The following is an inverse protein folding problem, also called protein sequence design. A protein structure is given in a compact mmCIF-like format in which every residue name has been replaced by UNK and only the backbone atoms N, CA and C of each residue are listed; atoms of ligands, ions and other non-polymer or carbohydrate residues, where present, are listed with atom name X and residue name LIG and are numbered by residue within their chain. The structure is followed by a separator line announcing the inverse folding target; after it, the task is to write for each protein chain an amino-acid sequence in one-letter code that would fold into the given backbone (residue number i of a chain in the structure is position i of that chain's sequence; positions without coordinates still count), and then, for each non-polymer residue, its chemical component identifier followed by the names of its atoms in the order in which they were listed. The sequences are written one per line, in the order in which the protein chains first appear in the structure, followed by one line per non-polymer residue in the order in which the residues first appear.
data_IF_639900164124
#
_entry.id   IF_639900164124
#
_cell.length_a   1.000
_cell.length_b   1.000
_cell.length_c   1.000
_cell.angle_alpha   90.00
_cell.angle_beta   90.00
_cell.angle_gamma   90.00
#
_symmetry.space_group_name_H-M   'P 1'
#
loop_
_entity.id
_entity.type
_entity.pdbx_description
1 polymer ?
#
# COMPACT_ATOMS: atom_id res chain seq x y z
N UNK A 1 -12.89 -24.94 -29.59
CA UNK A 1 -12.75 -25.10 -28.22
C UNK A 1 -14.39 -24.63 -27.85
N UNK A 2 -14.40 -25.35 -26.93
CA UNK A 2 -15.95 -25.55 -26.18
C UNK A 2 -15.99 -23.72 -25.46
N UNK A 3 -17.60 -23.16 -25.96
CA UNK A 3 -17.88 -22.04 -25.48
C UNK A 3 -18.26 -22.28 -24.25
N UNK A 4 -17.46 -21.22 -23.56
CA UNK A 4 -17.86 -21.76 -21.83
C UNK A 4 -18.86 -20.87 -21.89
N UNK A 5 -20.00 -20.65 -20.84
CA UNK A 5 -21.18 -19.87 -20.31
C UNK A 5 -21.18 -19.57 -19.18
N UNK A 6 -21.15 -18.48 -19.03
CA UNK A 6 -21.15 -18.07 -17.42
C UNK A 6 -22.71 -17.08 -16.99
N UNK A 7 -23.38 -17.57 -16.07
CA UNK A 7 -24.22 -17.08 -15.58
C UNK A 7 -24.23 -15.48 -14.32
N UNK A 8 -24.73 -14.42 -14.77
CA UNK A 8 -23.97 -13.46 -13.51
C UNK A 8 -25.56 -13.04 -13.06
N UNK A 9 -25.63 -12.66 -12.28
CA UNK A 9 -26.74 -11.71 -11.50
C UNK A 9 -26.76 -10.37 -11.58
N UNK A 10 -27.47 -9.37 -12.37
CA UNK A 10 -27.42 -8.10 -12.14
C UNK A 10 -28.35 -6.86 -11.70
N UNK A 11 -28.31 -6.67 -10.73
CA UNK A 11 -29.89 -5.19 -9.99
C UNK A 11 -30.23 -4.78 -11.30
N UNK A 12 -30.99 -4.15 -11.32
CA UNK A 12 -31.98 -4.20 -12.80
C UNK A 12 -31.35 -2.58 -13.70
N UNK A 13 -30.54 -1.78 -11.95
CA UNK A 13 -30.24 -0.38 -12.56
C UNK A 13 -28.92 -0.99 -13.60
N UNK A 14 -27.75 -2.04 -13.15
CA UNK A 14 -26.79 -2.39 -13.65
C UNK A 14 -27.05 -2.36 -15.30
N UNK A 15 -28.35 -3.88 -15.48
CA UNK A 15 -28.71 -3.82 -16.61
C UNK A 15 -28.98 -3.49 -17.49
N UNK A 16 -29.91 -1.69 -16.97
CA UNK A 16 -30.15 -1.18 -17.97
C UNK A 16 -28.92 -0.15 -17.99
N UNK A 17 -28.23 0.38 -17.45
CA UNK A 17 -26.77 0.83 -17.81
C UNK A 17 -26.03 0.10 -18.31
N UNK A 18 -26.01 -0.81 -18.62
CA UNK A 18 -24.94 -1.98 -19.55
C UNK A 18 -25.91 -2.20 -21.34
N UNK A 19 -27.18 -2.32 -20.89
CA UNK A 19 -27.46 -2.39 -22.21
C UNK A 19 -27.61 -1.05 -23.05
N UNK A 20 -27.50 -0.26 -22.46
CA UNK A 20 -27.71 1.14 -22.97
C UNK A 20 -26.18 1.67 -23.37
N UNK A 21 -26.00 0.95 -23.02
CA UNK A 21 -23.78 1.06 -23.23
C UNK A 21 -23.74 0.05 -24.10
N UNK A 22 -24.27 -1.09 -24.28
CA UNK A 22 -23.87 -1.56 -25.38
C UNK A 22 -24.70 -1.30 -26.85
N UNK A 23 -25.97 -1.01 -26.71
CA UNK A 23 -26.70 -0.58 -27.89
C UNK A 23 -25.47 0.88 -28.47
N UNK A 24 -25.86 1.57 -27.57
CA UNK A 24 -24.63 2.84 -28.11
C UNK A 24 -23.99 2.39 -28.68
N UNK A 25 -22.57 1.19 -28.52
CA UNK A 25 -21.41 0.83 -28.60
C UNK A 25 -21.82 0.32 -30.04
N UNK A 26 -23.24 -0.21 -30.65
CA UNK A 26 -23.44 -1.06 -31.61
C UNK A 26 -23.39 -2.61 -31.66
N UNK A 27 -23.27 -3.11 -29.92
CA UNK A 27 -22.63 -4.34 -29.46
C UNK A 27 -23.79 -5.44 -28.77
N UNK A 28 -23.39 -6.15 -28.98
CA UNK A 28 -24.54 -7.41 -27.83
C UNK A 28 -24.14 -7.01 -26.61
N UNK A 29 -25.01 -7.47 -25.54
CA UNK A 29 -24.73 -7.06 -24.16
C UNK A 29 -23.26 -8.00 -23.45
N UNK A 30 -23.85 -9.72 -24.24
CA UNK A 30 -22.76 -10.50 -24.06
C UNK A 30 -21.38 -9.82 -24.27
N UNK A 31 -21.24 -9.32 -25.67
CA UNK A 31 -20.01 -9.21 -26.57
C UNK A 31 -19.67 -7.58 -26.14
N UNK A 32 -20.37 -6.80 -25.39
CA UNK A 32 -20.21 -5.55 -24.25
C UNK A 32 -19.24 -6.07 -23.40
N UNK A 33 -20.30 -7.08 -22.34
CA UNK A 33 -19.66 -7.59 -21.26
C UNK A 33 -18.35 -8.08 -21.49
N UNK A 34 -17.81 -9.15 -22.03
CA UNK A 34 -16.49 -9.88 -22.57
C UNK A 34 -15.75 -8.86 -22.90
N UNK A 35 -16.08 -8.01 -23.74
CA UNK A 35 -14.67 -6.99 -23.81
C UNK A 35 -14.46 -6.25 -22.45
N UNK A 36 -15.15 -5.29 -21.91
CA UNK A 36 -15.11 -4.62 -21.05
C UNK A 36 -14.49 -5.44 -19.97
N UNK A 37 -14.68 -6.97 -19.67
CA UNK A 37 -13.83 -7.66 -18.89
C UNK A 37 -12.32 -8.08 -19.16
N UNK A 38 -12.34 -8.21 -20.18
CA UNK A 38 -11.22 -8.59 -21.04
C UNK A 38 -9.99 -7.04 -20.89
N UNK A 39 -10.69 -6.16 -20.81
CA UNK A 39 -9.86 -4.70 -21.05
C UNK A 39 -9.19 -5.16 -19.07
N UNK A 40 -10.56 -5.31 -18.95
CA UNK A 40 -10.71 -4.77 -17.00
C UNK A 40 -9.19 -5.68 -16.62
N UNK A 41 -9.15 -7.32 -16.42
CA UNK A 41 -7.96 -8.11 -16.71
C UNK A 41 -6.85 -7.54 -17.05
N UNK A 42 -6.58 -7.17 -18.46
CA UNK A 42 -5.43 -7.03 -19.33
C UNK A 42 -4.96 -5.43 -18.41
N UNK A 43 -5.70 -4.63 -18.16
CA UNK A 43 -5.20 -3.44 -17.67
C UNK A 43 -4.81 -3.42 -15.72
N UNK A 44 -5.24 -4.38 -15.25
CA UNK A 44 -4.84 -5.03 -13.69
C UNK A 44 -3.73 -5.97 -14.18
N UNK A 45 -3.69 -6.68 -14.80
CA UNK A 45 -2.27 -7.90 -15.38
C UNK A 45 -1.18 -6.27 -16.03
N UNK A 46 -1.31 -5.48 -16.30
CA UNK A 46 -0.22 -4.60 -17.17
C UNK A 46 0.30 -3.84 -15.49
N UNK A 47 -0.62 -3.30 -14.50
CA UNK A 47 -0.50 -2.89 -13.22
C UNK A 47 0.48 -3.51 -12.30
N UNK A 48 0.01 -4.92 -12.39
CA UNK A 48 0.81 -5.69 -11.50
C UNK A 48 2.04 -6.41 -12.24
N UNK A 49 1.92 -6.54 -13.65
CA UNK A 49 2.79 -6.33 -13.80
C UNK A 49 4.11 -5.65 -13.79
N UNK A 50 4.23 -4.64 -13.74
CA UNK A 50 4.94 -3.16 -13.29
C UNK A 50 5.17 -3.31 -11.88
N UNK A 51 4.91 -3.78 -10.67
CA UNK A 51 5.59 -3.42 -9.98
C UNK A 51 5.92 -4.72 -8.88
N UNK A 52 5.68 -6.36 -10.80
CA UNK A 52 6.23 -7.92 -9.74
C UNK A 52 7.54 -7.71 -10.09
N UNK A 53 8.20 -7.14 -10.74
CA UNK A 53 9.76 -6.99 -10.45
C UNK A 53 10.91 -6.30 -9.48
N UNK A 54 9.78 -5.34 -8.80
CA UNK A 54 10.32 -4.15 -7.64
C UNK A 54 9.93 -5.39 -6.49
N UNK A 55 8.29 -6.16 -6.23
CA UNK A 55 8.36 -6.25 -5.51
C UNK A 55 9.38 -8.07 -5.38
N UNK A 56 9.99 -8.32 -6.07
CA UNK A 56 10.96 -9.71 -6.56
C UNK A 56 12.27 -9.11 -5.54
N UNK A 57 12.42 -8.12 -5.95
CA UNK A 57 13.64 -7.34 -5.17
C UNK A 57 13.33 -7.50 -3.93
N UNK A 58 12.68 -6.68 -3.45
CA UNK A 58 12.52 -6.40 -2.21
C UNK A 58 12.47 -7.45 -1.18
N UNK A 59 11.42 -8.78 -1.82
CA UNK A 59 11.17 -9.78 -1.33
C UNK A 59 12.93 -11.08 -1.29
N UNK A 60 13.39 -10.45 -2.04
CA UNK A 60 14.75 -11.01 -2.39
C UNK A 60 15.56 -10.21 -1.13
N UNK A 61 15.94 -8.82 -0.89
CA UNK A 61 16.66 -8.08 0.17
C UNK A 61 16.02 -8.67 1.07
N UNK A 62 14.87 -8.71 1.75
CA UNK A 62 13.88 -8.79 2.73
C UNK A 62 14.41 -10.47 3.69
N UNK A 63 14.29 -11.30 2.45
CA UNK A 63 15.05 -12.57 2.37
C UNK A 63 16.48 -12.66 3.55
N UNK A 64 16.98 -11.79 2.65
CA UNK A 64 18.71 -11.68 2.98
C UNK A 64 18.77 -11.12 4.11
N UNK A 65 17.66 -10.40 4.97
CA UNK A 65 17.95 -9.35 5.91
C UNK A 65 17.61 -10.25 7.14
N UNK A 66 16.49 -11.06 6.58
CA UNK A 66 15.83 -11.92 7.73
C UNK A 66 17.06 -13.13 8.66
N UNK A 67 18.03 -13.43 7.20
CA UNK A 67 19.56 -14.22 8.06
C UNK A 67 20.69 -13.56 8.62
N UNK A 68 20.00 -11.96 8.86
CA UNK A 68 21.40 -11.28 9.52
C UNK A 68 20.91 -11.06 11.05
N UNK A 69 22.00 -10.99 12.19
CA UNK A 69 21.82 -10.37 13.20
C UNK A 69 21.31 -9.07 12.95
N UNK A 70 20.28 -9.05 14.36
CA UNK A 70 19.50 -7.98 14.24
C UNK A 70 20.61 -6.57 14.59
N UNK A 71 20.29 -5.09 13.64
CA UNK A 71 21.16 -4.40 14.35
C UNK A 71 21.00 -4.12 15.53
N UNK A 72 22.07 -3.28 16.28
CA UNK A 72 21.36 -2.80 17.73
C UNK A 72 20.13 -1.36 17.20
N UNK A 73 19.48 -1.71 18.32
CA UNK A 73 18.18 -0.53 18.00
C UNK A 73 19.32 0.97 18.54
N UNK A 74 19.02 1.65 17.46
CA UNK A 74 19.74 3.34 17.20
C UNK A 74 18.77 4.23 18.73
N UNK A 75 20.21 4.27 19.56
CA UNK A 75 19.73 5.03 20.94
C UNK A 75 20.62 6.86 20.87
N UNK A 76 19.85 7.38 21.64
CA UNK A 76 20.14 9.37 21.28
C UNK A 76 21.15 9.57 20.69
N UNK A 77 22.08 8.15 21.50
CA UNK A 77 23.73 8.95 21.47
C UNK A 77 24.57 8.70 20.06
N UNK A 78 23.11 7.64 19.17
CA UNK A 78 23.71 7.70 18.02
C UNK A 78 23.47 9.07 16.79
N UNK A 79 22.63 10.01 17.12
CA UNK A 79 22.32 11.28 17.00
C UNK A 79 23.48 12.37 17.13
N UNK A 80 23.90 13.12 15.76
CA UNK A 80 24.73 14.36 16.41
C UNK A 80 24.04 15.21 17.42
N UNK A 81 24.60 16.15 18.03
CA UNK A 81 23.97 17.20 18.81
C UNK A 81 23.22 17.93 18.19
N UNK A 82 23.19 18.43 16.59
CA UNK A 82 22.37 19.42 15.93
C UNK A 82 20.99 18.34 15.63
N UNK A 83 21.34 16.81 15.20
CA UNK A 83 20.15 15.94 14.90
C UNK A 83 19.14 15.71 16.18
N UNK A 84 19.54 15.45 17.09
CA UNK A 84 19.25 15.75 18.48
C UNK A 84 17.87 16.82 18.86
N UNK A 85 18.82 18.13 18.41
CA UNK A 85 18.03 19.39 18.55
C UNK A 85 16.51 19.25 17.63
N UNK A 86 16.92 18.77 16.22
CA UNK A 86 16.14 18.82 15.65
C UNK A 86 14.77 17.99 15.54
N UNK A 87 15.12 16.88 16.12
CA UNK A 87 14.32 15.79 16.94
C UNK A 87 13.16 16.30 17.95
N UNK A 88 14.05 17.10 18.63
CA UNK A 88 13.38 17.63 19.87
C UNK A 88 12.08 18.30 19.24
N UNK A 89 12.71 19.24 18.42
CA UNK A 89 11.90 20.33 18.29
C UNK A 89 10.68 20.23 16.93
N UNK A 90 10.93 18.65 16.37
CA UNK A 90 9.99 18.45 15.65
C UNK A 90 8.88 17.62 16.65
N UNK A 91 9.12 16.75 17.81
CA UNK A 91 8.92 15.97 18.33
C UNK A 91 8.12 17.20 19.16
N UNK A 92 8.38 18.58 20.25
CA UNK A 92 8.12 19.42 20.87
C UNK A 92 6.76 20.24 19.61
N UNK A 93 6.45 19.92 18.15
CA UNK A 93 5.85 20.80 17.43
C UNK A 93 5.00 19.39 17.41
N UNK A 94 4.50 18.52 17.33
CA UNK A 94 4.10 17.65 17.30
C UNK A 94 2.85 17.51 18.68
N UNK A 95 3.67 17.52 19.99
CA UNK A 95 3.35 16.66 21.26
C UNK A 95 3.11 18.84 21.71
N UNK A 96 2.64 20.02 21.31
CA UNK A 96 2.43 21.22 21.75
C UNK A 96 3.65 21.73 22.69
N UNK A 97 4.71 22.80 22.45
CA UNK A 97 5.77 22.34 23.38
C UNK A 97 5.70 23.69 24.02
N UNK A 98 4.33 23.88 24.98
CA UNK A 98 4.64 24.75 25.76
C UNK A 98 4.81 24.34 27.23
N UNK A 99 4.88 22.59 27.60
CA UNK A 99 4.99 22.12 28.38
C UNK A 99 6.11 21.66 29.22
N UNK A 100 7.08 22.46 30.20
CA UNK A 100 8.06 21.88 30.70
C UNK A 100 8.40 20.72 30.99
N UNK A 101 8.98 19.74 30.20
CA UNK A 101 9.56 18.81 30.20
C UNK A 101 10.53 18.63 31.82
N UNK A 102 9.38 18.31 33.15
CA UNK A 102 10.56 17.57 34.11
C UNK A 102 11.08 16.45 33.47
N UNK A 103 12.20 17.13 33.51
CA UNK A 103 13.02 15.63 33.68
C UNK A 103 13.34 15.50 34.98
N UNK A 104 12.46 14.76 35.31
CA UNK A 104 12.75 13.41 36.32
C UNK A 104 13.57 12.92 36.33
N UNK A 105 14.79 13.09 36.72
CA UNK A 105 15.93 12.64 37.14
C UNK A 105 15.65 11.17 37.75
N UNK A 106 15.70 9.74 36.97
CA UNK A 106 15.75 8.51 37.62
C UNK A 106 16.51 8.48 38.12
N UNK A 107 17.27 8.46 39.53
CA UNK A 107 18.38 8.04 39.92
C UNK A 107 19.11 6.46 40.08
N UNK A 108 19.78 5.87 39.17
CA UNK A 108 20.11 4.80 39.03
C UNK A 108 20.01 3.88 39.89
N UNK A 109 19.59 2.36 39.55
CA UNK A 109 19.90 1.89 40.42
C UNK A 109 20.75 0.57 39.95
N UNK A 110 21.33 1.18 41.10
CA UNK A 110 22.82 0.60 41.24
C UNK A 110 22.81 -0.36 42.51
N UNK A 111 22.27 -1.78 42.56
CA UNK A 111 22.00 -3.25 42.83
C UNK A 111 22.05 -4.32 42.35
#
# INVERSE_FOLDING_TARGET
MAKTRIGISLDGEHAERIRAHAERAGMDVSACLVNAATRQVAETEAMEGRFSHIDAVIAAAEAEAAELPALPEPGDDDLTGAERRGVREAVGLVLGGDAPIRVDSHPGNAA
#
